data_IF_746959259869
#
_entry.id   IF_746959259869
#
_cell.length_a   1.000
_cell.length_b   1.000
_cell.length_c   1.000
_cell.angle_alpha   90.00
_cell.angle_beta   90.00
_cell.angle_gamma   90.00
#
_symmetry.space_group_name_H-M   'P 1'
#
loop_
_entity.id
_entity.type
_entity.pdbx_description
1 polymer ?
#
# COMPACT_ATOMS: atom_id res chain seq x y z
N UNK A 1 7.61 -7.53 -12.27
CA UNK A 1 6.67 -7.28 -13.16
C UNK A 1 6.55 -7.07 -14.25
N UNK A 2 7.08 -6.67 -14.92
CA UNK A 2 7.34 -6.11 -15.95
C UNK A 2 7.45 -6.86 -17.55
N UNK A 3 7.48 -8.38 -17.15
CA UNK A 3 7.73 -9.11 -18.38
C UNK A 3 6.77 -9.81 -19.01
N UNK A 4 5.79 -9.78 -17.87
CA UNK A 4 4.35 -10.84 -18.47
C UNK A 4 3.80 -9.98 -19.69
N UNK A 5 3.48 -8.58 -19.95
CA UNK A 5 2.38 -8.18 -20.74
C UNK A 5 2.88 -7.94 -22.11
N UNK A 6 4.56 -8.53 -22.43
CA UNK A 6 5.06 -8.88 -23.87
C UNK A 6 4.14 -9.46 -24.66
N UNK A 7 3.70 -11.34 -23.47
CA UNK A 7 3.45 -12.68 -24.03
C UNK A 7 1.84 -12.24 -24.14
N UNK A 8 1.28 -11.48 -23.61
CA UNK A 8 -0.35 -12.04 -23.66
C UNK A 8 -1.13 -11.55 -25.15
N UNK A 9 0.00 -10.39 -25.56
CA UNK A 9 -0.68 -9.94 -27.56
C UNK A 9 -0.48 -11.30 -27.89
N UNK A 10 0.58 -12.13 -27.79
CA UNK A 10 0.82 -13.81 -28.42
C UNK A 10 -0.05 -15.24 -28.41
N UNK A 11 -0.87 -14.30 -27.05
CA UNK A 11 -1.72 -15.56 -26.47
C UNK A 11 -2.97 -15.53 -27.28
N UNK A 12 -3.69 -14.04 -27.41
CA UNK A 12 -4.74 -13.86 -28.33
C UNK A 12 -4.58 -14.22 -29.81
N UNK A 13 -3.39 -13.57 -30.30
CA UNK A 13 -3.27 -14.12 -31.57
C UNK A 13 -2.96 -15.41 -32.06
N UNK A 14 -2.87 -16.48 -30.68
CA UNK A 14 -3.51 -18.29 -30.44
C UNK A 14 -4.61 -18.21 -30.54
N UNK A 15 -5.24 -17.63 -29.84
CA UNK A 15 -7.20 -18.19 -29.70
C UNK A 15 -7.55 -18.32 -30.80
N UNK A 16 -7.34 -17.38 -31.78
CA UNK A 16 -8.16 -17.67 -33.21
C UNK A 16 -7.51 -19.09 -34.30
N UNK A 17 -6.82 -19.72 -33.27
CA UNK A 17 -6.53 -21.40 -34.09
C UNK A 17 -7.23 -22.05 -32.97
N UNK A 18 -8.59 -22.42 -33.10
CA UNK A 18 -9.32 -23.00 -32.12
C UNK A 18 -8.49 -24.12 -30.86
N UNK A 19 -9.32 -24.09 -29.92
CA UNK A 19 -8.79 -25.32 -28.90
C UNK A 19 -10.06 -24.43 -28.19
N UNK A 20 -10.73 -25.51 -27.47
CA UNK A 20 -12.00 -25.74 -26.91
C UNK A 20 -11.99 -24.85 -25.57
N UNK A 21 -13.00 -24.14 -25.19
CA UNK A 21 -13.47 -23.13 -23.83
C UNK A 21 -14.28 -24.44 -22.97
N UNK A 22 -13.81 -24.74 -21.90
CA UNK A 22 -14.77 -25.80 -21.13
C UNK A 22 -15.39 -24.24 -20.08
N UNK A 23 -16.50 -24.24 -19.82
CA UNK A 23 -17.19 -23.17 -18.85
C UNK A 23 -17.18 -22.92 -17.96
N UNK A 24 -17.31 -21.73 -16.70
CA UNK A 24 -16.94 -21.57 -15.26
C UNK A 24 -17.89 -22.14 -14.69
N UNK A 25 -19.30 -22.84 -14.85
CA UNK A 25 -19.65 -23.35 -13.97
C UNK A 25 -19.65 -23.53 -12.70
N UNK A 26 -18.77 -24.78 -13.01
CA UNK A 26 -18.95 -25.35 -11.31
C UNK A 26 -17.65 -25.93 -10.78
N UNK A 27 -17.19 -25.16 -10.81
CA UNK A 27 -16.07 -25.16 -9.82
C UNK A 27 -15.82 -24.16 -9.03
N UNK A 28 -16.73 -23.44 -8.57
CA UNK A 28 -16.74 -22.14 -7.70
C UNK A 28 -17.02 -22.48 -6.05
N UNK A 29 -17.26 -23.79 -6.10
CA UNK A 29 -17.68 -24.20 -4.38
C UNK A 29 -16.12 -25.20 -4.12
N UNK A 30 -15.88 -24.03 -2.65
CA UNK A 30 -14.93 -24.74 -2.30
C UNK A 30 -13.50 -24.34 -2.49
N UNK A 31 -12.70 -23.27 -2.20
CA UNK A 31 -11.85 -23.28 -1.87
C UNK A 31 -11.85 -22.23 -0.31
N UNK A 32 -11.58 -23.43 0.74
CA UNK A 32 -11.61 -23.53 2.18
C UNK A 32 -10.39 -22.73 2.32
N UNK A 33 -10.68 -22.41 3.81
CA UNK A 33 -8.76 -22.13 4.34
C UNK A 33 -7.74 -23.60 4.49
N UNK A 34 -6.47 -23.90 4.12
CA UNK A 34 -5.56 -24.77 4.17
C UNK A 34 -5.98 -25.69 5.21
N UNK A 35 -6.51 -24.99 6.47
CA UNK A 35 -6.56 -25.69 8.02
C UNK A 35 -7.44 -26.24 8.13
N UNK A 36 -8.88 -26.12 7.56
CA UNK A 36 -9.79 -26.95 7.26
C UNK A 36 -9.78 -28.25 6.48
N UNK A 37 -8.75 -28.33 6.25
CA UNK A 37 -8.46 -29.59 5.11
C UNK A 37 -7.47 -30.86 5.89
N UNK A 38 -7.67 -30.87 7.40
CA UNK A 38 -6.81 -31.98 8.16
C UNK A 38 -7.71 -33.07 8.01
N UNK A 39 -9.11 -33.17 7.80
CA UNK A 39 -9.49 -34.28 7.85
C UNK A 39 -10.25 -34.61 6.43
N UNK A 40 -9.72 -35.33 5.48
CA UNK A 40 -10.15 -36.40 4.37
C UNK A 40 -9.81 -35.76 2.89
N UNK A 41 -8.82 -36.99 2.66
CA UNK A 41 -7.59 -37.29 0.69
C UNK A 41 -9.08 -36.75 0.48
N UNK A 42 -9.18 -35.84 -1.06
CA UNK A 42 -8.97 -36.45 -2.51
C UNK A 42 -8.83 -34.86 -3.40
N UNK A 43 -8.14 -34.47 -3.33
CA UNK A 43 -7.63 -33.90 -4.35
C UNK A 43 -6.35 -33.04 -4.21
N UNK A 44 -5.34 -33.04 -3.24
CA UNK A 44 -4.40 -31.78 -3.22
C UNK A 44 -3.10 -32.21 -4.40
N UNK A 45 -2.92 -33.51 -4.50
CA UNK A 45 -1.66 -33.74 -5.50
C UNK A 45 -1.46 -33.62 -6.90
N UNK A 46 -2.77 -32.64 -7.33
CA UNK A 46 -2.22 -31.66 -8.26
C UNK A 46 -2.01 -30.17 -7.79
N UNK A 47 -2.04 -30.34 -6.64
CA UNK A 47 -1.37 -28.74 -5.93
C UNK A 47 -0.06 -28.36 -5.14
N UNK A 48 0.35 -29.62 -5.43
CA UNK A 48 2.00 -29.79 -4.62
C UNK A 48 3.33 -29.17 -5.32
N UNK A 49 3.67 -28.13 -4.59
CA UNK A 49 4.65 -27.67 -5.13
C UNK A 49 3.93 -26.06 -5.95
N UNK A 50 3.16 -25.58 -5.51
CA UNK A 50 2.36 -23.95 -5.67
C UNK A 50 2.78 -23.10 -4.41
N UNK A 51 3.61 -22.27 -4.17
CA UNK A 51 3.57 -21.59 -3.41
C UNK A 51 2.17 -21.36 -2.69
N UNK A 52 2.67 -21.49 -1.15
CA UNK A 52 1.14 -21.12 -0.15
C UNK A 52 0.91 -19.63 -0.30
N UNK A 53 1.49 -18.47 -0.37
CA UNK A 53 1.16 -17.37 -0.73
C UNK A 53 -0.04 -17.03 -2.22
N UNK A 54 0.37 -17.63 -3.16
CA UNK A 54 -0.43 -17.42 -4.27
C UNK A 54 -2.35 -18.10 -3.67
N UNK A 55 -2.06 -18.95 -2.95
CA UNK A 55 -3.76 -19.54 -2.66
C UNK A 55 -4.38 -18.43 -1.99
N UNK A 56 -3.27 -17.75 -1.14
CA UNK A 56 -3.97 -17.09 0.03
C UNK A 56 -4.55 -15.10 -1.11
N UNK A 57 -3.28 -15.03 -1.75
CA UNK A 57 -3.71 -13.98 -2.77
C UNK A 57 -4.79 -14.24 -3.65
N UNK A 58 -5.01 -15.57 -4.09
CA UNK A 58 -6.15 -15.73 -5.11
C UNK A 58 -7.21 -16.15 -4.39
N UNK A 59 -7.35 -16.38 -3.19
CA UNK A 59 -8.55 -16.77 -2.15
C UNK A 59 -8.99 -14.98 -1.91
N UNK A 60 -8.37 -14.10 -1.44
CA UNK A 60 -8.61 -13.28 -1.14
C UNK A 60 -9.03 -12.40 -2.32
N UNK A 61 -8.75 -12.66 -3.80
CA UNK A 61 -9.22 -11.62 -4.50
C UNK A 61 -10.22 -12.08 -4.96
N UNK A 62 -10.59 -13.45 -5.06
CA UNK A 62 -12.16 -14.11 -5.93
C UNK A 62 -12.78 -13.81 -4.60
N UNK A 63 -12.94 -13.26 -3.48
CA UNK A 63 -14.04 -12.70 -2.54
C UNK A 63 -13.92 -11.44 -2.62
N UNK A 64 -13.00 -10.95 -2.98
CA UNK A 64 -12.98 -9.30 -2.55
C UNK A 64 -13.61 -8.83 -4.55
N UNK A 65 -13.76 -9.48 -5.19
CA UNK A 65 -14.09 -9.70 -6.75
C UNK A 65 -15.13 -8.40 -7.15
N UNK A 66 -14.78 -7.30 -7.70
CA UNK A 66 -16.02 -5.95 -7.98
C UNK A 66 -15.77 -5.39 -7.07
N UNK A 67 -15.00 -5.10 -5.27
CA UNK A 67 -15.06 -4.25 -4.47
C UNK A 67 -14.58 -3.47 -4.70
N UNK A 68 -14.98 -2.35 -4.59
CA UNK A 68 -14.40 -0.73 -5.11
C UNK A 68 -13.31 -0.43 -4.46
N UNK A 69 -12.04 -0.40 -4.97
CA UNK A 69 -10.07 0.13 -4.54
C UNK A 69 -9.75 -1.28 -4.41
N UNK A 70 -10.47 -2.16 -5.33
CA UNK A 70 -9.55 -3.74 -5.33
C UNK A 70 -9.39 -4.29 -6.40
N UNK A 71 -7.73 -4.24 -7.09
CA UNK A 71 -7.67 -4.77 -7.95
C UNK A 71 -8.17 -6.05 -8.74
N UNK A 72 -8.60 -6.29 -10.10
CA UNK A 72 -9.53 -6.50 -10.83
C UNK A 72 -8.62 -7.92 -11.38
N UNK A 73 -8.74 -9.02 -10.45
CA UNK A 73 -8.19 -10.42 -11.16
C UNK A 73 -8.93 -10.61 -12.32
N UNK A 74 -8.81 -10.88 -13.55
CA UNK A 74 -9.33 -11.03 -14.65
C UNK A 74 -9.19 -13.10 -14.85
N UNK A 75 -8.16 -13.29 -14.58
CA UNK A 75 -7.55 -14.55 -14.70
C UNK A 75 -6.64 -15.48 -14.59
N UNK A 76 -6.48 -16.83 -14.10
CA UNK A 76 -5.61 -17.86 -12.94
C UNK A 76 -5.02 -18.60 -14.68
N UNK A 77 -3.94 -18.77 -15.05
CA UNK A 77 -3.34 -19.29 -16.15
C UNK A 77 -2.00 -19.88 -15.94
N UNK A 78 -2.62 -21.67 -15.60
CA UNK A 78 -1.54 -22.25 -15.65
C UNK A 78 -0.09 -22.65 -16.56
N UNK A 79 1.02 -22.37 -16.19
CA UNK A 79 1.95 -22.08 -17.13
C UNK A 79 2.34 -23.35 -18.00
N UNK A 80 2.70 -24.44 -17.22
CA UNK A 80 3.10 -25.20 -17.62
C UNK A 80 3.70 -27.10 -16.45
N UNK A 81 4.20 -27.44 -16.87
CA UNK A 81 3.98 -29.38 -16.12
C UNK A 81 4.18 -28.62 -14.88
N UNK A 82 5.39 -27.50 -14.49
CA UNK A 82 6.22 -27.49 -13.43
C UNK A 82 5.16 -26.54 -12.67
N UNK A 83 3.80 -26.73 -12.47
CA UNK A 83 2.81 -25.94 -11.66
C UNK A 83 2.92 -24.45 -11.42
N UNK A 84 3.58 -23.62 -12.33
CA UNK A 84 3.70 -22.26 -11.94
C UNK A 84 2.47 -22.07 -12.96
N UNK A 85 1.76 -20.77 -12.12
CA UNK A 85 0.14 -20.06 -12.01
C UNK A 85 1.39 -18.70 -11.78
N UNK A 86 0.18 -17.95 -13.12
CA UNK A 86 0.15 -16.44 -13.23
C UNK A 86 -1.23 -16.02 -13.08
N UNK A 87 -1.27 -15.06 -12.60
CA UNK A 87 -1.96 -13.93 -12.20
C UNK A 87 -2.36 -13.18 -12.78
N UNK A 88 -3.95 -12.93 -14.04
CA UNK A 88 -3.98 -12.44 -15.27
C UNK A 88 -4.65 -10.84 -14.55
N UNK A 89 -3.90 -9.66 -14.31
CA UNK A 89 -5.10 -8.31 -13.90
C UNK A 89 -5.27 -7.52 -14.82
N UNK A 90 -6.15 -7.17 -14.34
CA UNK A 90 -6.71 -5.56 -15.13
C UNK A 90 -5.55 -4.77 -14.99
N UNK A 91 -5.19 -4.15 -16.46
CA UNK A 91 -4.11 -3.26 -16.20
C UNK A 91 -4.37 -1.44 -16.09
N UNK A 92 -3.45 -0.91 -14.83
CA UNK A 92 -3.68 -0.04 -14.31
C UNK A 92 -2.51 1.20 -15.06
N UNK A 93 -3.48 1.90 -15.71
CA UNK A 93 -2.36 2.70 -17.05
C UNK A 93 -1.16 3.61 -16.03
N UNK A 94 -2.39 4.25 -14.87
CA UNK A 94 -1.42 5.49 -14.19
C UNK A 94 -0.29 4.75 -13.06
N UNK A 95 0.05 3.36 -13.52
CA UNK A 95 1.19 2.63 -12.56
C UNK A 95 0.69 2.98 -11.60
N UNK A 96 2.22 2.64 -10.42
CA UNK A 96 1.65 2.64 -9.18
C UNK A 96 2.18 4.01 -8.14
N UNK A 97 1.55 4.32 -7.09
CA UNK A 97 1.62 5.28 -6.03
C UNK A 97 2.82 6.11 -5.63
N UNK A 98 3.91 4.89 -5.19
CA UNK A 98 4.88 4.90 -5.28
C UNK A 98 5.97 5.50 -6.23
N UNK A 99 5.93 5.12 -7.34
CA UNK A 99 6.48 5.98 -8.43
C UNK A 99 5.83 7.23 -8.48
N UNK A 100 4.63 7.56 -9.14
CA UNK A 100 4.11 8.77 -9.15
C UNK A 100 4.61 9.75 -7.71
N UNK A 101 4.72 9.44 -6.47
CA UNK A 101 5.19 10.24 -5.80
C UNK A 101 6.71 10.62 -6.04
N UNK A 102 7.33 9.63 -6.27
CA UNK A 102 8.83 9.91 -6.33
C UNK A 102 9.08 10.14 -7.67
N UNK A 103 8.45 10.68 -8.62
CA UNK A 103 8.79 11.10 -9.96
C UNK A 103 8.32 12.47 -9.65
N UNK A 104 6.95 12.87 -9.18
CA UNK A 104 6.96 14.29 -8.23
C UNK A 104 8.15 15.14 -7.51
N UNK A 105 8.41 14.33 -6.66
CA UNK A 105 9.42 15.45 -5.80
C UNK A 105 10.74 15.21 -6.72
N UNK A 106 11.36 14.19 -7.40
CA UNK A 106 11.92 14.44 -7.78
C UNK A 106 12.29 15.57 -8.90
N UNK A 107 10.95 16.31 -9.59
CA UNK A 107 11.22 16.98 -10.76
C UNK A 107 10.83 18.25 -9.95
N UNK A 108 10.03 18.27 -8.86
CA UNK A 108 10.21 19.52 -7.48
C UNK A 108 11.64 20.17 -7.02
N UNK A 109 12.48 19.12 -6.86
CA UNK A 109 13.78 19.45 -6.01
C UNK A 109 14.81 20.01 -7.73
N UNK A 110 14.42 19.49 -8.52
CA UNK A 110 15.21 20.35 -9.89
C UNK A 110 14.85 21.41 -9.98
N UNK A 111 13.54 22.31 -9.71
CA UNK A 111 12.55 23.01 -10.33
C UNK A 111 13.43 24.41 -9.52
N UNK A 112 14.29 24.13 -8.21
CA UNK A 112 14.95 25.30 -7.77
C UNK A 112 14.12 25.65 -6.52
N UNK A 113 12.90 25.13 -6.17
CA UNK A 113 12.21 25.63 -5.06
C UNK A 113 12.41 25.15 -3.66
N UNK A 114 13.65 25.46 -3.27
CA UNK A 114 14.15 25.41 -1.19
C UNK A 114 12.88 25.19 -0.81
N UNK A 115 12.08 24.29 -0.14
CA UNK A 115 11.63 24.28 1.12
C UNK A 115 9.99 24.48 0.75
N UNK A 116 9.65 24.25 -0.81
CA UNK A 116 8.21 23.45 -1.02
C UNK A 116 7.78 22.13 -0.71
N UNK A 117 6.27 21.94 -0.15
CA UNK A 117 5.73 21.07 0.13
C UNK A 117 6.21 20.16 -1.02
N UNK A 118 6.79 18.89 -0.93
CA UNK A 118 7.25 18.26 -1.60
C UNK A 118 6.28 16.76 -2.54
N UNK A 119 4.95 16.51 -1.52
CA UNK A 119 4.25 15.67 -1.90
C UNK A 119 3.18 16.05 -2.91
N UNK A 120 2.15 15.20 -2.87
CA UNK A 120 1.36 15.67 -4.30
C UNK A 120 0.42 16.36 -3.79
N UNK A 121 0.06 17.37 -4.82
CA UNK A 121 -1.16 18.25 -4.78
C UNK A 121 -2.42 17.98 -3.86
N UNK A 122 -2.92 19.31 -3.07
CA UNK A 122 -3.43 18.70 -1.45
C UNK A 122 -4.79 17.85 -2.54
N UNK A 123 -5.50 18.84 -3.13
CA UNK A 123 -6.35 18.02 -3.67
C UNK A 123 -6.47 16.71 -4.40
N UNK A 124 -5.56 16.40 -4.77
CA UNK A 124 -4.92 14.58 -5.29
C UNK A 124 -4.82 14.11 -4.23
N UNK A 125 -4.01 14.18 -2.99
CA UNK A 125 -3.64 13.32 -2.16
C UNK A 125 -5.03 13.60 -1.22
N UNK A 126 -5.81 14.23 -1.29
CA UNK A 126 -7.09 14.13 -0.36
C UNK A 126 -8.19 13.14 -0.87
N UNK A 127 -8.03 13.05 -2.27
CA UNK A 127 -8.57 12.34 -3.27
C UNK A 127 -8.55 10.58 -3.14
N UNK A 128 -7.24 11.11 -3.14
CA UNK A 128 -6.51 9.42 -2.96
C UNK A 128 -6.40 9.13 -1.79
N UNK A 129 -6.30 9.46 -0.50
CA UNK A 129 -6.47 9.16 0.88
C UNK A 129 -7.96 8.68 0.60
N UNK A 130 -9.02 9.57 0.56
CA UNK A 130 -10.49 8.85 0.37
C UNK A 130 -10.41 7.45 0.32
N UNK A 131 -10.17 7.15 -1.30
CA UNK A 131 -10.70 5.80 -2.26
C UNK A 131 -9.53 4.88 -1.57
N UNK A 132 -8.04 5.01 -1.02
CA UNK A 132 -7.68 4.64 0.45
C UNK A 132 -8.52 3.51 1.23
N UNK A 133 -9.03 4.43 2.12
CA UNK A 133 -10.04 4.21 3.51
C UNK A 133 -11.09 3.53 2.87
N UNK A 134 -11.77 3.92 1.58
CA UNK A 134 -12.99 2.91 1.18
C UNK A 134 -12.43 1.76 0.63
N UNK A 135 -11.22 1.57 -0.01
CA UNK A 135 -10.90 -0.03 -0.58
C UNK A 135 -10.59 -0.71 0.68
N UNK A 136 -9.71 -0.18 1.84
CA UNK A 136 -9.55 -0.71 2.83
C UNK A 136 -10.87 -1.03 4.19
N UNK A 137 -11.84 -0.01 3.97
CA UNK A 137 -12.96 -0.51 4.31
C UNK A 137 -13.56 -1.61 3.97
N UNK A 138 -13.69 -1.72 2.34
CA UNK A 138 -14.41 -2.63 1.82
C UNK A 138 -13.24 -3.87 1.82
N UNK A 139 -12.40 -4.00 1.72
CA UNK A 139 -11.64 -5.46 2.30
C UNK A 139 -11.71 -5.79 3.99
N UNK A 140 -11.67 -4.87 4.70
CA UNK A 140 -11.87 -5.71 6.11
C UNK A 140 -13.73 -5.78 6.06
N UNK A 141 -14.10 -5.20 5.75
CA UNK A 141 -15.85 -6.11 5.63
C UNK A 141 -16.16 -6.93 5.23
N UNK A 142 -15.12 -7.14 3.96
CA UNK A 142 -15.39 -8.84 3.73
C UNK A 142 -14.51 -9.85 4.29
N UNK A 143 -14.14 -9.73 6.01
CA UNK A 143 -13.15 -10.42 6.44
C UNK A 143 -11.90 -10.42 6.25
N UNK A 144 -11.02 -9.40 5.39
CA UNK A 144 -9.57 -10.16 5.37
C UNK A 144 -8.88 -8.41 5.91
N UNK A 145 -7.47 -8.80 6.11
CA UNK A 145 -6.14 -7.60 6.82
C UNK A 145 -5.27 -7.75 4.86
N UNK A 146 -4.84 -6.67 4.95
CA UNK A 146 -4.14 -6.46 3.74
C UNK A 146 -2.58 -7.10 3.92
N UNK A 147 -2.22 -6.59 5.23
CA UNK A 147 -0.72 -6.55 5.51
C UNK A 147 -0.01 -6.41 5.17
N UNK A 148 0.39 -6.25 3.88
CA UNK A 148 1.18 -5.41 3.38
C UNK A 148 0.90 -4.05 2.22
N UNK A 149 0.76 -2.90 3.11
CA UNK A 149 0.17 -1.62 2.60
C UNK A 149 1.54 -1.23 2.45
N UNK A 150 1.73 -0.59 0.77
CA UNK A 150 2.52 0.17 0.97
C UNK A 150 2.28 1.07 -0.41
N UNK A 151 3.12 2.05 -0.92
CA UNK A 151 2.79 3.23 -2.32
C UNK A 151 2.99 2.09 -3.28
N UNK A 152 3.95 1.10 -3.27
CA UNK A 152 3.85 0.18 -4.56
C UNK A 152 2.70 -0.69 -4.88
N UNK A 153 2.15 -1.16 -3.62
CA UNK A 153 1.12 -1.80 -3.48
C UNK A 153 -0.15 -1.41 -3.72
N UNK A 154 -0.54 0.22 -4.50
CA UNK A 154 -1.61 0.79 -5.06
C UNK A 154 -1.30 1.76 -6.07
N UNK A 155 -2.66 0.64 -6.80
CA UNK A 155 -2.10 0.73 -8.52
C UNK A 155 -3.30 1.91 -8.83
N UNK A 156 -3.12 2.42 -9.91
CA UNK A 156 -3.73 3.75 -10.18
C UNK A 156 -4.16 3.71 -11.76
N UNK A 157 -5.11 3.72 -11.84
CA UNK A 157 -6.34 3.74 -13.25
C UNK A 157 -5.76 4.35 -14.19
N UNK A 158 -5.76 5.58 -14.03
CA UNK A 158 -5.29 6.47 -14.93
C UNK A 158 -4.57 7.53 -15.26
N UNK A 159 -3.68 7.68 -16.09
CA UNK A 159 -2.03 8.20 -15.72
C UNK A 159 -2.72 10.12 -15.69
N UNK A 160 -1.58 10.42 -14.51
CA UNK A 160 -2.02 11.97 -14.22
C UNK A 160 -1.42 12.94 -14.96
N UNK A 161 -1.90 13.85 -15.45
CA UNK A 161 -1.19 14.78 -15.96
C UNK A 161 -0.77 15.93 -15.40
N UNK A 162 0.07 15.47 -14.20
CA UNK A 162 0.98 16.21 -12.80
C UNK A 162 1.23 17.70 -13.14
N UNK A 163 1.71 18.53 -14.38
CA UNK A 163 1.65 19.87 -14.45
C UNK A 163 0.20 20.80 -14.45
N UNK A 164 -0.30 19.60 -15.24
CA UNK A 164 -2.19 21.09 -15.04
C UNK A 164 -2.52 20.63 -13.63
N UNK A 165 -2.70 19.92 -12.74
CA UNK A 165 -3.26 19.60 -11.27
C UNK A 165 -2.40 20.88 -11.15
N UNK A 166 -1.02 20.76 -11.01
CA UNK A 166 -0.04 21.79 -10.12
C UNK A 166 -0.10 23.30 -10.28
N UNK A 167 -0.34 23.88 -11.84
CA UNK A 167 -0.90 25.09 -12.12
C UNK A 167 -2.09 25.12 -12.10
N UNK A 168 -3.12 24.53 -11.74
CA UNK A 168 -4.37 24.51 -11.06
C UNK A 168 -4.31 25.04 -9.70
N UNK A 169 -3.61 24.27 -8.78
CA UNK A 169 -3.49 24.29 -7.28
C UNK A 169 -2.57 25.99 -7.15
N UNK A 170 -1.89 26.26 -8.21
CA UNK A 170 -1.11 27.36 -8.05
C UNK A 170 -1.72 28.66 -8.16
N UNK A 171 -2.90 28.60 -9.15
CA UNK A 171 -3.90 29.49 -9.53
C UNK A 171 -5.00 29.89 -8.69
N UNK A 172 -5.45 28.85 -7.84
CA UNK A 172 -6.24 28.72 -6.57
C UNK A 172 -5.94 30.01 -5.25
N UNK A 173 -4.40 29.83 -5.57
CA UNK A 173 -3.80 30.21 -4.78
C UNK A 173 -3.89 31.82 -4.58
N UNK A 174 -3.51 31.99 -5.93
CA UNK A 174 -2.98 33.50 -6.56
C UNK A 174 -3.95 34.40 -6.49
N UNK A 175 -5.02 33.95 -6.38
CA UNK A 175 -6.64 34.87 -5.57
C UNK A 175 -7.00 35.59 -7.09
N UNK A 176 -6.04 35.30 -8.43
CA UNK A 176 -6.71 36.04 -9.80
C UNK A 176 -8.03 35.04 -10.30
N UNK A 177 -9.02 35.97 -10.98
CA UNK A 177 -9.93 35.42 -11.70
C UNK A 177 -9.63 35.09 -12.53
N UNK A 178 -9.41 33.27 -12.88
CA UNK A 178 -8.97 32.52 -13.72
C UNK A 178 -10.73 32.27 -14.12
N UNK A 179 -10.76 31.85 -15.51
CA UNK A 179 -12.38 31.66 -15.35
C UNK A 179 -12.80 30.57 -15.17
N UNK A 180 -13.98 30.61 -14.82
CA UNK A 180 -14.81 29.52 -14.37
C UNK A 180 -14.81 27.80 -14.38
N UNK A 181 -14.25 28.33 -16.24
CA UNK A 181 -14.52 26.85 -17.16
C UNK A 181 -13.37 25.63 -16.97
N UNK A 182 -11.85 26.82 -16.51
CA UNK A 182 -10.43 25.73 -16.30
C UNK A 182 -10.77 25.32 -15.43
N UNK A 183 -11.38 25.92 -14.27
CA UNK A 183 -11.64 25.27 -12.86
C UNK A 183 -12.17 24.17 -12.89
N UNK A 184 -13.09 23.49 -13.47
CA UNK A 184 -14.41 22.56 -13.94
C UNK A 184 -13.65 21.54 -14.35
N UNK A 185 -12.57 21.29 -15.30
CA UNK A 185 -12.18 20.33 -16.25
C UNK A 185 -10.97 19.49 -15.43
N UNK A 186 -10.24 20.14 -14.17
CA UNK A 186 -9.21 19.33 -13.90
C UNK A 186 -9.52 18.84 -12.45
N UNK A 187 -10.45 19.04 -11.72
CA UNK A 187 -11.28 18.59 -10.52
C UNK A 187 -11.62 17.21 -10.87
N UNK A 188 -12.84 17.45 -12.16
CA UNK A 188 -13.26 16.10 -12.51
C UNK A 188 -12.23 15.45 -13.37
N UNK A 189 -11.20 15.87 -14.22
CA UNK A 189 -10.01 15.28 -14.38
C UNK A 189 -9.00 13.79 -13.64
N UNK A 190 -8.92 15.09 -12.10
CA UNK A 190 -8.79 13.75 -10.64
C UNK A 190 -9.78 12.72 -10.23
N UNK A 191 -11.46 13.10 -10.43
CA UNK A 191 -11.90 12.44 -9.69
C UNK A 191 -12.32 11.17 -10.48
N UNK A 192 -12.21 11.31 -11.72
CA UNK A 192 -12.07 10.17 -12.63
C UNK A 192 -10.95 9.19 -12.41
N UNK A 193 -9.93 9.75 -11.58
CA UNK A 193 -8.82 8.30 -11.46
C UNK A 193 -8.89 8.05 -10.14
N UNK A 194 -8.86 6.43 -10.32
CA UNK A 194 -9.23 5.80 -9.01
C UNK A 194 -8.24 4.67 -8.64
N UNK A 195 -8.04 5.09 -7.54
CA UNK A 195 -6.88 3.76 -6.42
C UNK A 195 -7.43 2.38 -6.69
N UNK A 196 -6.36 1.20 -6.93
CA UNK A 196 -6.49 0.25 -6.41
C UNK A 196 -5.94 -0.59 -5.60
N UNK A 197 -5.75 -1.60 -4.35
CA UNK A 197 -5.40 -1.67 -3.66
C UNK A 197 -4.94 -3.09 -4.59
N UNK A 198 -4.08 -3.93 -4.46
CA UNK A 198 -3.17 -4.84 -4.82
C UNK A 198 -2.45 -5.53 -3.83
N UNK A 199 -1.57 -6.71 -4.18
CA UNK A 199 -0.53 -7.96 -3.87
C UNK A 199 -1.05 -7.74 -2.48
N UNK A 200 -2.22 -9.01 -3.17
CA UNK A 200 -2.73 -9.91 -1.30
C UNK A 200 -2.03 -10.82 -1.03
N UNK A 201 -0.78 -11.18 -1.66
CA UNK A 201 0.33 -12.15 -0.70
C UNK A 201 0.38 -12.54 0.46
N UNK A 202 0.72 -11.53 0.90
CA UNK A 202 0.89 -11.90 2.77
C UNK A 202 -0.61 -11.18 2.95
N UNK A 203 -1.90 -10.95 2.80
CA UNK A 203 -3.28 -10.85 3.20
C UNK A 203 -3.89 -12.34 3.68
N UNK A 204 -4.33 -11.74 4.99
CA UNK A 204 -4.96 -13.23 5.82
C UNK A 204 -6.56 -12.87 6.01
N UNK A 205 -7.26 -13.94 5.82
CA UNK A 205 -8.60 -13.95 6.72
C UNK A 205 -8.81 -13.72 8.16
N UNK A 206 -9.68 -12.38 8.36
CA UNK A 206 -9.89 -12.02 9.87
C UNK A 206 -10.38 -13.72 10.76
N UNK A 207 -10.11 -13.96 12.17
CA UNK A 207 -10.43 -14.88 12.43
C UNK A 207 -11.23 -14.64 14.08
N UNK A 208 -11.89 -15.14 14.22
CA UNK A 208 -12.62 -14.95 15.46
C UNK A 208 -12.57 -15.81 16.71
N UNK A 209 -12.36 -15.98 17.36
CA UNK A 209 -11.19 -15.46 18.50
C UNK A 209 -10.22 -15.12 17.59
N UNK A 210 -8.89 -14.01 17.62
CA UNK A 210 -8.01 -13.85 16.47
C UNK A 210 -6.95 -14.70 17.42
N UNK A 211 -6.33 -15.06 16.52
CA UNK A 211 -5.46 -16.34 16.47
C UNK A 211 -3.59 -15.80 16.16
N UNK A 212 -2.57 -16.04 17.04
CA UNK A 212 -1.18 -15.70 16.87
C UNK A 212 -0.89 -15.83 15.09
N UNK A 213 -0.55 -14.84 15.45
CA UNK A 213 0.06 -14.64 13.73
C UNK A 213 1.51 -14.20 13.63
N UNK A 214 2.05 -14.18 12.03
CA UNK A 214 3.39 -14.22 11.86
C UNK A 214 3.71 -12.85 11.63
N UNK A 215 5.31 -12.54 12.25
CA UNK A 215 5.89 -11.09 12.66
C UNK A 215 6.52 -11.11 11.10
N UNK A 216 6.91 -11.31 10.39
CA UNK A 216 7.29 -11.00 8.85
C UNK A 216 6.22 -10.72 8.27
N UNK A 217 5.26 -10.03 8.58
CA UNK A 217 4.84 -9.38 7.39
C UNK A 217 4.93 -7.48 7.36
N UNK A 218 4.07 -7.03 6.57
CA UNK A 218 4.34 -5.06 6.31
C UNK A 218 5.78 -5.30 5.60
N UNK A 219 5.71 -4.40 5.03
CA UNK A 219 7.17 -3.43 4.87
C UNK A 219 7.61 -2.77 6.00
N UNK A 220 8.73 -2.56 6.30
CA UNK A 220 9.12 -2.07 7.80
C UNK A 220 9.08 -0.19 7.55
N UNK A 221 8.77 0.23 7.00
CA UNK A 221 8.64 1.59 6.85
C UNK A 221 6.96 1.91 7.21
N UNK A 222 6.24 0.74 6.37
CA UNK A 222 4.91 0.94 7.06
C UNK A 222 4.34 0.21 7.88
N UNK A 223 5.21 -0.17 8.58
CA UNK A 223 4.41 -1.73 9.44
C UNK A 223 4.48 -0.85 10.86
N UNK A 224 2.94 -1.23 11.40
CA UNK A 224 2.84 -1.03 13.01
C UNK A 224 3.09 -1.47 13.87
N UNK A 225 3.31 -0.64 15.12
CA UNK A 225 4.45 -0.69 16.69
C UNK A 225 3.95 -2.28 16.85
N UNK A 226 2.67 -2.44 17.39
CA UNK A 226 2.35 -3.54 17.62
C UNK A 226 2.92 -4.57 17.42
N UNK A 227 2.81 -4.92 16.05
CA UNK A 227 4.22 -5.81 15.33
C UNK A 227 5.15 -5.84 15.62
N UNK A 228 5.89 -4.83 15.79
CA UNK A 228 7.54 -4.71 16.25
C UNK A 228 7.45 -5.47 17.74
N UNK A 229 6.27 -4.92 18.41
CA UNK A 229 6.10 -5.96 20.27
C UNK A 229 5.61 -6.87 20.26
N UNK A 230 5.92 -8.20 19.71
CA UNK A 230 5.95 -9.32 19.55
C UNK A 230 4.05 -9.95 20.22
N UNK A 231 3.85 -8.77 19.85
CA UNK A 231 2.11 -8.87 19.73
C UNK A 231 1.59 -10.08 18.53
N UNK A 232 1.16 -11.03 18.79
CA UNK A 232 0.92 -12.03 17.74
C UNK A 232 -0.57 -12.00 17.44
N UNK A 233 -1.65 -11.73 18.43
CA UNK A 233 -2.67 -10.93 18.13
C UNK A 233 -2.91 -9.21 17.75
N UNK A 234 -2.55 -9.00 16.19
CA UNK A 234 -2.78 -7.91 15.43
C UNK A 234 -4.08 -8.47 14.77
N UNK A 235 -4.89 -6.98 14.56
CA UNK A 235 -6.07 -6.64 14.17
C UNK A 235 -6.13 -5.84 12.81
N UNK A 236 -7.07 -6.02 12.65
CA UNK A 236 -7.18 -4.96 11.02
C UNK A 236 -6.56 -3.38 10.99
N UNK A 237 -6.35 -2.81 12.73
CA UNK A 237 -5.60 -1.54 12.74
C UNK A 237 -4.28 -1.66 12.03
N UNK A 238 -3.39 -2.28 11.73
CA UNK A 238 -2.32 -2.76 11.66
C UNK A 238 -2.19 -1.88 9.77
N UNK A 239 -3.60 -2.14 8.86
CA UNK A 239 -3.39 -1.80 7.60
C UNK A 239 -4.12 -0.33 7.85
N UNK A 240 -4.55 0.24 9.14
CA UNK A 240 -5.02 1.58 9.10
C UNK A 240 -3.74 2.26 9.42
N UNK A 241 -3.01 1.71 10.11
CA UNK A 241 -1.66 2.70 10.69
C UNK A 241 -0.70 2.49 9.35
N UNK A 242 -0.62 2.02 8.05
CA UNK A 242 0.02 1.56 7.02
C UNK A 242 -0.76 2.54 6.24
N UNK A 243 -1.81 2.56 6.01
CA UNK A 243 -2.86 3.83 5.41
C UNK A 243 -2.41 5.47 6.13
N UNK A 244 -2.35 5.67 7.06
CA UNK A 244 -1.81 6.64 7.76
C UNK A 244 -0.53 7.43 6.80
N UNK A 245 0.73 6.39 7.59
CA UNK A 245 1.95 6.66 7.13
C UNK A 245 1.96 6.84 5.40
N UNK A 246 1.29 6.16 4.69
CA UNK A 246 1.46 6.67 2.67
C UNK A 246 0.51 8.31 2.85
N UNK A 247 -0.77 8.05 3.67
CA UNK A 247 -1.21 9.52 3.52
C UNK A 247 -0.15 10.63 3.38
N UNK A 248 0.56 10.40 4.71
CA UNK A 248 1.84 11.13 4.93
C UNK A 248 2.91 11.68 3.90
N UNK A 249 3.19 10.40 3.22
CA UNK A 249 3.91 10.20 2.49
C UNK A 249 3.95 10.71 1.13
N UNK A 250 2.23 10.76 0.88
CA UNK A 250 1.54 11.71 -0.12
C UNK A 250 1.60 13.01 0.19
N UNK A 251 1.59 13.38 1.01
CA UNK A 251 1.60 15.08 1.36
C UNK A 251 2.76 15.37 1.37
N UNK A 252 3.72 14.73 1.81
CA UNK A 252 5.25 15.19 1.94
C UNK A 252 5.83 14.71 0.82
N UNK A 253 5.82 14.17 0.50
CA UNK A 253 6.81 13.21 -0.50
C UNK A 253 7.91 12.55 0.17
N UNK A 254 8.24 12.25 1.29
CA UNK A 254 8.39 11.79 3.09
C UNK A 254 8.19 10.75 3.53
N UNK A 255 9.09 9.46 3.51
CA UNK A 255 8.66 8.25 4.44
C UNK A 255 8.51 8.84 6.11
N UNK A 256 7.42 8.64 6.55
CA UNK A 256 6.78 9.02 7.71
C UNK A 256 8.23 9.00 9.11
N UNK A 257 8.48 6.71 9.03
CA UNK A 257 9.23 6.56 9.35
C UNK A 257 10.78 5.99 8.63
N UNK A 258 11.83 6.18 9.31
CA UNK A 258 13.04 5.79 8.28
C UNK A 258 13.81 5.44 9.27
N UNK A 259 13.69 4.27 9.34
CA UNK A 259 15.00 3.11 9.67
C UNK A 259 15.17 1.87 8.98
N UNK A 260 16.10 1.28 9.79
CA UNK A 260 17.23 0.31 8.67
C UNK A 260 17.25 -1.31 9.41
N UNK A 261 16.34 -1.01 11.32
CA UNK A 261 16.27 -1.99 11.58
C UNK A 261 14.74 -1.88 12.57
N UNK A 262 14.44 -2.88 13.23
CA UNK A 262 12.87 -3.26 13.47
C UNK A 262 13.38 -2.30 14.87
N UNK A 263 14.70 -2.05 15.21
CA UNK A 263 14.31 -1.35 16.98
C UNK A 263 14.89 -0.05 16.64
N UNK A 264 15.50 0.52 15.14
CA UNK A 264 14.98 1.97 15.05
C UNK A 264 14.33 2.40 14.90
N UNK A 265 13.07 1.64 13.94
CA UNK A 265 11.73 1.75 13.70
C UNK A 265 10.78 2.07 14.88
N UNK A 266 11.11 1.17 16.03
CA UNK A 266 10.54 1.77 17.19
C UNK A 266 11.06 2.95 17.67
N UNK A 267 12.20 2.90 17.84
CA UNK A 267 12.69 4.36 18.46
C UNK A 267 12.39 5.96 17.32
N UNK A 268 12.09 5.59 16.36
CA UNK A 268 11.84 6.89 15.43
C UNK A 268 9.94 6.59 15.73
N UNK A 269 9.15 5.60 15.92
CA UNK A 269 7.75 5.90 16.32
C UNK A 269 7.84 6.52 17.63
N UNK A 270 8.19 6.07 18.75
CA UNK A 270 8.82 6.55 20.01
C UNK A 270 9.19 8.55 19.97
N UNK A 271 9.76 8.44 19.34
CA UNK A 271 10.38 10.14 18.89
C UNK A 271 9.32 10.84 18.72
N UNK A 272 8.36 10.42 17.37
CA UNK A 272 7.35 11.26 17.58
C UNK A 272 5.94 10.81 18.55
N UNK A 273 5.77 10.11 18.86
CA UNK A 273 4.87 9.92 19.53
C UNK A 273 4.71 10.07 21.16
N UNK A 274 6.54 10.12 21.98
CA UNK A 274 6.47 9.95 23.28
C UNK A 274 7.50 8.98 23.83
N UNK A 275 7.93 8.80 25.22
CA UNK A 275 8.39 7.56 24.75
C UNK A 275 7.79 6.44 26.07
N UNK A 276 7.50 4.72 25.49
CA UNK A 276 6.69 4.43 26.39
C UNK A 276 6.98 4.53 28.10
N UNK A 277 5.52 4.71 28.73
CA UNK A 277 5.55 4.75 30.24
C UNK A 277 5.56 3.11 30.48
N UNK A 278 7.17 2.56 31.55
CA UNK A 278 6.94 1.30 32.27
C UNK A 278 5.61 1.33 32.64
N UNK A 279 4.92 0.81 32.45
CA UNK A 279 3.57 -0.11 33.12
C UNK A 279 4.14 -1.09 34.16
N UNK A 280 3.58 -1.41 35.56
CA UNK A 280 3.79 -1.97 36.62
C UNK A 280 4.20 -3.31 35.92
N UNK A 281 4.70 -4.60 36.92
CA UNK A 281 4.60 -5.51 35.90
C UNK A 281 4.25 -6.44 35.64
N UNK A 282 2.38 -6.40 36.12
CA UNK A 282 1.43 -7.47 36.31
C UNK A 282 0.17 -6.39 35.48
N UNK A 283 0.51 -5.64 34.56
CA UNK A 283 -0.44 -4.64 33.88
C UNK A 283 0.22 -5.23 32.52
N UNK A 284 -1.13 -5.39 32.07
CA UNK A 284 -1.33 -6.13 30.21
C UNK A 284 -2.00 -4.43 29.58
N UNK A 285 -0.77 -3.43 29.37
CA UNK A 285 -1.03 -2.02 29.07
C UNK A 285 -1.69 -2.51 27.52
N UNK A 286 -2.51 -1.31 26.81
CA UNK A 286 -2.73 -1.37 25.89
C UNK A 286 -1.92 -0.34 25.02
N UNK A 287 -1.70 -0.54 23.38
CA UNK A 287 -1.03 0.31 22.82
C UNK A 287 -0.81 2.12 23.16
N UNK A 288 -2.16 2.22 23.17
CA UNK A 288 -2.87 3.89 23.12
C UNK A 288 -2.61 4.16 24.76
N UNK A 289 -2.49 3.69 25.44
CA UNK A 289 -1.69 3.99 27.29
C UNK A 289 -0.07 3.51 27.31
N UNK A 290 0.22 3.50 26.27
CA UNK A 290 1.68 3.24 26.52
C UNK A 290 2.72 4.24 25.91
N UNK A 291 2.03 5.30 25.34
CA UNK A 291 2.70 6.60 25.10
C UNK A 291 2.41 7.94 26.71
N UNK A 292 3.32 8.37 26.72
CA UNK A 292 3.26 10.09 27.68
C UNK A 292 3.12 11.05 26.50
N UNK A 293 2.42 11.69 26.32
CA UNK A 293 2.50 12.81 25.44
C UNK A 293 3.47 14.08 25.71
N UNK A 294 3.54 14.18 27.22
CA UNK A 294 3.84 15.23 27.84
C UNK A 294 5.73 14.35 27.86
N UNK A 295 6.30 12.95 27.67
CA UNK A 295 7.54 13.08 27.36
C UNK A 295 8.58 13.01 25.94
N UNK A 296 7.92 13.63 25.12
CA UNK A 296 8.50 14.17 24.39
C UNK A 296 10.16 14.48 24.93
N UNK A 297 10.74 13.69 24.05
CA UNK A 297 12.31 14.07 24.44
C UNK A 297 12.25 15.85 23.97
N UNK A 298 13.10 16.34 24.45
CA UNK A 298 13.69 17.59 24.23
C UNK A 298 14.87 17.58 24.18
N UNK A 299 15.53 17.08 22.89
CA UNK A 299 16.79 17.35 22.41
C UNK A 299 16.94 19.03 21.69
N UNK A 300 17.92 19.57 22.48
CA UNK A 300 18.30 21.14 21.76
C UNK A 300 18.45 20.90 20.21
N UNK A 301 17.88 21.88 19.71
CA UNK A 301 17.80 22.45 17.94
C UNK A 301 19.33 22.97 18.30
N UNK A 302 20.32 22.39 17.86
CA UNK A 302 21.86 23.12 17.74
C UNK A 302 22.74 21.84 16.68
N UNK A 303 21.92 21.43 15.62
CA UNK A 303 22.89 21.24 14.55
C UNK A 303 22.56 21.10 13.02
N UNK A 304 21.71 21.25 12.79
CA UNK A 304 20.84 21.10 11.30
C UNK A 304 20.97 22.62 10.53
N UNK A 305 21.55 24.07 11.08
CA UNK A 305 22.07 24.85 10.34
C UNK A 305 22.93 25.78 10.47
N UNK A 306 23.65 25.13 9.36
CA UNK A 306 25.09 26.18 8.81
C UNK A 306 25.76 25.09 7.68
N UNK A 307 25.18 25.31 6.32
CA UNK A 307 26.21 25.15 5.96
C UNK A 307 27.09 26.41 5.42
N UNK A 308 28.42 26.61 5.40
CA UNK A 308 29.04 27.48 4.45
C UNK A 308 30.49 27.22 4.59
N UNK A 309 31.15 27.04 4.31
CA UNK A 309 33.03 27.07 4.64
C UNK A 309 33.56 28.55 4.54
N UNK A 310 34.50 28.40 5.67
CA UNK A 310 35.71 29.69 5.31
C UNK A 310 36.82 29.24 6.26
N UNK A 311 37.86 29.06 5.26
CA UNK A 311 39.50 29.17 5.38
C UNK A 311 40.21 29.57 7.08
N UNK A 312 40.84 28.76 6.98
CA UNK A 312 41.91 29.10 6.99
C UNK A 312 43.10 28.39 7.76
N UNK A 313 44.23 28.16 7.69
CA UNK A 313 45.38 27.59 8.53
C UNK A 313 45.72 28.70 10.20
N UNK A 314 45.93 27.50 11.30
CA UNK A 314 47.21 27.67 11.67
C UNK A 314 47.84 26.30 12.91
N UNK A 315 48.67 25.83 12.76
CA UNK A 315 49.62 25.09 13.28
C UNK A 315 48.97 23.79 13.70
#
# INVERSE_FOLDING_TARGET
MVVALKKIRNVEAKKQSGQQTVPLGNRASMIRSPEDFSNGESDLSNCVGIPHFIFREVSALLQLKGQQGVVDLVDILEIDKNKKVMLAFRFEKGGDLGQLIQSHVSKMKVGGIRGARLGLPLTMATHFAKQLLIGLQNIHNNGWMHRDLKPGNIMISEAVKMKEVVASELNLRAGSGCDIETKINHKEAIEKVQLKIGDFGLSKAMEFPLQPMTKEIMTIYYRAPEVFLDNLTYSACIDLWSAGTIIFEMLTGKIMFRAHTEIGMIFEIFRLKGSPVRPAPSQKVKFDELFDPASQIVESDSQFAAGMPILSDFD
#
